data_IF_212885790827
#
_entry.id   IF_212885790827
#
_cell.length_a   1.000
_cell.length_b   1.000
_cell.length_c   1.000
_cell.angle_alpha   90.00
_cell.angle_beta   90.00
_cell.angle_gamma   90.00
#
_symmetry.space_group_name_H-M   'P 1'
#
loop_
_entity.id
_entity.type
_entity.pdbx_description
1 polymer ?
#
# COMPACT_ATOMS: atom_id res chain seq x y z
N UNK A 1 -18.01 11.49 2.76
CA UNK A 1 -16.72 12.08 2.71
C UNK A 1 -15.65 10.57 1.95
N UNK A 2 -14.62 10.51 1.60
CA UNK A 2 -13.69 9.60 0.98
C UNK A 2 -12.31 10.75 1.10
N UNK A 3 -11.70 9.78 1.12
CA UNK A 3 -10.17 10.46 2.01
C UNK A 3 -9.04 9.40 1.01
N UNK A 4 -8.59 9.84 0.34
CA UNK A 4 -7.58 8.87 -0.36
C UNK A 4 -6.50 9.62 -0.12
N UNK A 5 -5.14 8.93 1.09
CA UNK A 5 -4.32 8.96 1.34
C UNK A 5 -3.22 8.87 1.06
N UNK A 6 -1.36 9.47 1.09
CA UNK A 6 -0.41 8.87 0.45
C UNK A 6 0.04 7.42 1.10
N UNK A 7 0.42 6.84 0.56
CA UNK A 7 1.13 4.94 0.99
C UNK A 7 1.78 5.73 2.47
N UNK A 8 2.83 6.54 2.56
CA UNK A 8 3.49 7.06 3.85
C UNK A 8 2.66 7.35 4.92
N UNK A 9 1.42 7.20 4.93
CA UNK A 9 0.48 7.74 6.00
C UNK A 9 0.55 6.50 7.62
N UNK A 10 1.31 5.07 7.43
CA UNK A 10 1.63 4.34 8.49
C UNK A 10 2.41 5.16 9.25
N UNK A 11 3.13 5.61 9.12
CA UNK A 11 4.84 6.23 9.18
C UNK A 11 4.35 7.62 10.19
N UNK A 12 3.02 8.06 10.61
CA UNK A 12 2.16 8.92 11.40
C UNK A 12 2.49 9.25 12.69
N UNK A 13 2.86 7.76 13.26
CA UNK A 13 2.75 7.52 14.19
C UNK A 13 1.55 6.50 15.19
N UNK A 14 2.14 5.59 15.83
CA UNK A 14 0.87 4.79 16.26
C UNK A 14 -0.65 5.56 17.31
N UNK A 15 -0.44 6.69 17.29
CA UNK A 15 -1.64 7.07 18.16
C UNK A 15 -2.41 7.96 17.19
N UNK A 16 -1.76 8.42 16.03
CA UNK A 16 -2.61 9.07 14.58
C UNK A 16 -3.21 8.12 14.27
N UNK A 17 -2.48 6.92 14.32
CA UNK A 17 -2.65 5.51 13.17
C UNK A 17 -4.47 4.59 14.10
N UNK A 18 -4.39 5.11 15.27
CA UNK A 18 -5.47 4.75 16.41
C UNK A 18 -6.62 5.53 16.14
N UNK A 19 -6.37 6.94 16.22
CA UNK A 19 -7.36 7.90 15.97
C UNK A 19 -7.99 7.53 14.50
N UNK A 20 -7.59 7.09 13.19
CA UNK A 20 -7.51 6.98 12.36
C UNK A 20 -8.85 5.86 12.09
N UNK A 21 -8.01 4.79 12.79
CA UNK A 21 -9.12 3.66 12.64
C UNK A 21 -10.15 3.78 13.02
N UNK A 22 -10.32 4.56 14.24
CA UNK A 22 -11.52 4.44 15.25
C UNK A 22 -12.48 5.81 14.65
N UNK A 23 -12.03 6.76 14.12
CA UNK A 23 -12.98 7.56 13.65
C UNK A 23 -13.67 7.42 12.34
N UNK A 24 -12.65 6.46 11.30
CA UNK A 24 -13.25 5.93 9.93
C UNK A 24 -12.86 4.56 9.81
N UNK A 25 -13.81 4.16 8.51
CA UNK A 25 -13.90 3.08 7.96
C UNK A 25 -12.23 3.03 6.84
N UNK A 26 -11.05 2.27 7.30
CA UNK A 26 -9.87 2.04 6.53
C UNK A 26 -9.97 1.19 5.81
N UNK A 27 -9.97 1.00 4.24
CA UNK A 27 -9.99 0.53 3.48
C UNK A 27 -8.92 0.29 2.71
N UNK A 28 -8.26 -1.05 2.62
CA UNK A 28 -6.93 -1.43 1.81
C UNK A 28 -7.00 -1.71 0.18
N UNK A 29 -6.47 -1.13 -0.61
CA UNK A 29 -6.48 -1.79 -2.13
C UNK A 29 -5.40 -2.38 -2.22
N UNK A 30 -5.25 -4.11 -2.22
CA UNK A 30 -4.39 -4.84 -2.20
C UNK A 30 -3.63 -4.91 -3.46
N UNK A 31 -2.12 -5.17 -3.57
CA UNK A 31 -1.39 -4.97 -4.31
C UNK A 31 -0.30 -5.90 -4.48
N UNK A 32 -0.49 -7.11 -5.04
CA UNK A 32 -0.11 -8.58 -4.84
C UNK A 32 1.43 -8.27 -5.21
N UNK A 33 2.40 -9.22 -4.45
CA UNK A 33 3.72 -9.27 -5.51
C UNK A 33 4.19 -9.36 -6.78
N UNK A 34 2.98 -9.50 -7.39
CA UNK A 34 3.53 -9.88 -8.98
C UNK A 34 3.72 -8.37 -9.68
N UNK A 35 2.36 -7.67 -9.14
CA UNK A 35 2.14 -6.46 -9.74
C UNK A 35 3.55 -5.30 -9.00
N UNK A 36 3.94 -5.51 -8.39
CA UNK A 36 4.87 -4.91 -7.41
C UNK A 36 6.06 -4.98 -8.08
N UNK A 37 5.98 -5.94 -9.09
CA UNK A 37 7.45 -5.95 -9.90
C UNK A 37 6.85 -4.60 -11.11
N UNK A 38 5.85 -4.73 -11.50
CA UNK A 38 5.85 -3.53 -12.66
C UNK A 38 5.97 -1.89 -12.04
N UNK A 39 5.59 -1.94 -10.46
CA UNK A 39 6.00 -0.86 -10.14
C UNK A 39 7.33 -0.12 -9.89
N UNK A 40 8.08 -1.66 -9.48
CA UNK A 40 9.47 -1.56 -9.29
C UNK A 40 10.44 -0.85 -10.94
N UNK A 41 9.37 -1.65 -11.93
CA UNK A 41 10.13 -1.16 -13.44
C UNK A 41 9.97 0.62 -13.23
N UNK A 42 8.68 0.84 -13.15
CA UNK A 42 8.14 2.30 -13.07
C UNK A 42 8.98 2.97 -12.53
N UNK A 43 9.57 2.86 -11.39
CA UNK A 43 9.99 3.55 -10.43
C UNK A 43 11.15 4.08 -10.95
N UNK A 44 12.13 3.08 -10.94
CA UNK A 44 13.51 2.77 -11.71
C UNK A 44 13.26 3.64 -12.93
N UNK A 45 12.31 3.55 -13.54
CA UNK A 45 12.15 4.64 -15.19
C UNK A 45 12.15 6.28 -14.14
N UNK A 46 11.45 6.73 -13.33
CA UNK A 46 10.82 7.82 -13.04
C UNK A 46 10.77 7.88 -11.59
N UNK A 47 11.79 8.01 -10.70
CA UNK A 47 12.10 7.68 -9.36
C UNK A 47 11.61 9.25 -8.71
N UNK A 48 10.75 8.67 -7.50
CA UNK A 48 9.98 9.96 -6.90
C UNK A 48 10.59 9.48 -5.49
N UNK A 49 10.58 10.58 -4.74
CA UNK A 49 11.19 10.65 -3.16
C UNK A 49 9.98 9.56 -2.36
N UNK A 50 10.64 8.96 -1.61
CA UNK A 50 10.07 7.67 -0.77
C UNK A 50 10.92 8.05 0.38
N UNK A 51 10.09 7.42 1.73
CA UNK A 51 10.55 7.66 2.77
C UNK A 51 10.59 5.70 2.83
N UNK A 52 12.23 6.14 2.81
CA UNK A 52 12.88 4.06 2.58
C UNK A 52 12.10 3.56 4.31
N UNK A 53 12.73 4.18 5.56
CA UNK A 53 12.93 4.37 6.90
C UNK A 53 14.40 3.31 6.66
N UNK A 54 14.67 2.33 7.76
CA UNK A 54 15.74 1.66 7.50
C UNK A 54 15.93 0.17 6.45
N UNK A 55 14.84 0.57 5.64
CA UNK A 55 15.04 -0.46 5.02
C UNK A 55 15.49 -0.20 3.12
N UNK A 56 16.31 0.46 3.25
CA UNK A 56 17.34 1.00 1.92
C UNK A 56 18.70 1.14 2.76
N UNK A 57 19.32 0.00 2.01
CA UNK A 57 21.08 -0.56 2.15
C UNK A 57 21.76 -0.67 0.40
N UNK A 58 22.41 0.54 0.25
CA UNK A 58 23.27 0.12 -0.19
C UNK A 58 24.82 -0.50 -0.24
N UNK A 59 24.89 -1.48 -0.65
CA UNK A 59 26.24 -2.39 -0.38
C UNK A 59 27.18 -1.98 -1.34
N UNK A 60 28.77 -2.31 -0.59
CA UNK A 60 29.84 -1.13 -1.52
C UNK A 60 30.29 -1.68 -2.70
N UNK A 61 29.68 -2.69 -3.43
CA UNK A 61 29.62 -2.80 -4.79
C UNK A 61 28.49 -2.50 -5.74
N UNK A 62 27.46 -1.98 -4.76
CA UNK A 62 26.05 -1.74 -5.84
C UNK A 62 26.35 -0.35 -6.25
N UNK A 63 25.12 -0.03 -7.41
CA UNK A 63 25.11 1.36 -7.72
C UNK A 63 23.95 1.48 -7.25
N UNK A 64 23.60 3.09 -6.97
CA UNK A 64 21.78 3.08 -6.51
C UNK A 64 20.76 2.70 -7.20
N UNK A 65 20.80 2.55 -8.15
CA UNK A 65 19.80 1.67 -9.05
C UNK A 65 19.79 0.43 -8.58
N UNK A 66 21.02 -0.67 -8.15
CA UNK A 66 20.63 -1.87 -7.94
C UNK A 66 20.60 -2.06 -6.44
N UNK A 67 20.81 -0.88 -5.75
CA UNK A 67 20.48 -0.81 -4.24
C UNK A 67 18.62 -0.59 -4.22
N UNK A 68 18.35 0.27 -5.60
CA UNK A 68 16.72 0.49 -5.12
C UNK A 68 15.98 -0.96 -5.46
N UNK A 69 16.74 -1.45 -6.59
CA UNK A 69 16.09 -2.56 -6.89
C UNK A 69 16.03 -3.62 -6.12
N UNK A 70 16.90 -3.76 -5.06
CA UNK A 70 17.04 -4.68 -4.32
C UNK A 70 16.09 -4.64 -3.25
N UNK A 71 16.35 -3.13 -2.78
CA UNK A 71 15.29 -3.10 -1.21
C UNK A 71 13.47 -2.49 -1.60
N UNK A 72 13.35 -1.79 -2.61
CA UNK A 72 11.71 -1.44 -3.13
C UNK A 72 10.99 -2.88 -2.89
N UNK A 73 11.01 -3.87 -3.44
CA UNK A 73 10.57 -4.96 -3.11
C UNK A 73 10.09 -5.49 -1.38
N UNK A 74 11.39 -5.10 -0.89
CA UNK A 74 11.00 -5.59 0.79
C UNK A 74 10.21 -4.00 1.44
N UNK A 75 10.60 -2.54 0.72
CA UNK A 75 9.87 -1.79 1.20
C UNK A 75 8.32 -1.83 0.99
N UNK A 76 7.85 -2.47 -0.69
CA UNK A 76 6.46 -2.47 -0.59
C UNK A 76 5.64 -4.23 0.46
N UNK A 77 6.56 -5.05 0.32
CA UNK A 77 6.13 -5.56 1.40
C UNK A 77 5.58 -5.31 2.60
N UNK A 78 6.61 -4.86 3.15
CA UNK A 78 6.70 -4.16 4.89
C UNK A 78 5.48 -3.23 4.58
N UNK A 79 5.19 -2.27 4.00
CA UNK A 79 4.11 -1.38 3.66
C UNK A 79 2.76 -2.44 3.35
N UNK A 80 2.55 -3.05 2.98
CA UNK A 80 1.24 -4.41 2.22
C UNK A 80 1.06 -4.75 3.67
N UNK A 81 1.94 -5.08 4.31
CA UNK A 81 1.43 -5.68 5.67
C UNK A 81 1.32 -4.92 6.92
N UNK A 82 1.66 -3.67 6.89
CA UNK A 82 1.39 -2.72 7.85
C UNK A 82 0.00 -2.43 7.02
N UNK A 83 -0.71 -2.26 5.99
CA UNK A 83 -2.02 -1.80 5.22
C UNK A 83 -2.82 -2.81 5.55
N UNK A 84 -2.76 -3.91 5.76
CA UNK A 84 -3.76 -5.29 5.93
C UNK A 84 -3.90 -5.58 7.58
N UNK A 85 -2.68 -4.84 8.16
CA UNK A 85 -2.91 -4.40 9.84
C UNK A 85 -3.92 -3.57 10.20
N UNK A 86 -3.94 -2.40 9.80
CA UNK A 86 -4.56 -1.26 9.67
C UNK A 86 -6.12 -1.04 9.08
N UNK A 87 -5.72 -1.70 8.15
CA UNK A 87 -7.43 -1.71 7.58
C UNK A 87 -8.73 -2.73 8.26
N UNK A 88 -9.51 -1.79 7.48
CA UNK A 88 -11.10 -2.61 8.36
C UNK A 88 -11.15 -3.74 7.39
N UNK A 89 -11.21 -3.27 5.89
CA UNK A 89 -11.49 -3.89 4.91
C UNK A 89 -10.32 -4.37 3.94
N UNK A 90 -10.02 -5.30 3.36
CA UNK A 90 -9.30 -5.41 2.32
C UNK A 90 -9.59 -5.79 1.05
N UNK A 91 -9.50 -4.81 -0.41
CA UNK A 91 -10.08 -5.68 -1.33
C UNK A 91 -9.22 -5.83 -2.42
N UNK A 92 -9.38 -6.71 -2.56
CA UNK A 92 -7.95 -7.67 -3.77
C UNK A 92 -7.88 -6.77 -4.86
N UNK A 93 -6.47 -6.79 -5.30
CA UNK A 93 -6.27 -6.30 -7.01
C UNK A 93 -7.09 -6.56 -7.66
N UNK A 94 -7.04 -7.83 -8.10
CA UNK A 94 -8.03 -8.04 -9.10
C UNK A 94 -9.14 -8.03 -9.24
N UNK A 95 -10.02 -7.77 -8.28
CA UNK A 95 -11.31 -7.33 -7.60
C UNK A 95 -11.44 -5.78 -8.01
N UNK A 96 -10.42 -5.13 -7.17
CA UNK A 96 -11.10 -3.21 -7.84
C UNK A 96 -10.17 -2.78 -9.25
N UNK A 97 -9.09 -3.64 -9.78
CA UNK A 97 -8.50 -3.36 -10.93
C UNK A 97 -9.52 -4.47 -12.15
N UNK A 98 -10.42 -5.31 -11.88
CA UNK A 98 -11.58 -5.69 -12.66
C UNK A 98 -11.68 -4.76 -13.54
N UNK A 99 -12.07 -4.93 -15.11
CA UNK A 99 -12.84 -4.13 -15.94
C UNK A 99 -14.55 -3.64 -15.83
N UNK A 100 -14.98 -2.71 -15.63
CA UNK A 100 -16.35 -2.15 -15.43
C UNK A 100 -16.61 -2.05 -13.56
N UNK A 101 -15.42 -2.58 -12.69
CA UNK A 101 -15.37 -1.99 -11.41
C UNK A 101 -15.91 -0.43 -11.53
N UNK A 102 -16.86 -0.34 -10.63
CA UNK A 102 -17.80 0.94 -10.03
C UNK A 102 -17.36 1.09 -8.61
N UNK A 103 -18.24 3.07 -8.86
CA UNK A 103 -18.08 3.17 -6.94
C UNK A 103 -19.50 2.22 -6.44
N UNK A 104 -20.20 1.80 -7.00
CA UNK A 104 -21.30 0.71 -6.17
C UNK A 104 -20.69 -0.48 -6.25
N UNK A 105 -19.48 -1.37 -7.07
CA UNK A 105 -18.96 -2.21 -6.77
C UNK A 105 -18.23 -2.30 -5.43
N UNK A 106 -17.62 -0.96 -5.12
CA UNK A 106 -16.57 -0.50 -3.70
C UNK A 106 -17.06 -0.57 -2.52
N UNK A 107 -18.32 0.27 -2.72
CA UNK A 107 -19.59 0.62 -1.44
C UNK A 107 -20.15 -1.23 -1.19
N UNK A 108 -20.47 -1.47 -2.03
CA UNK A 108 -20.92 -2.96 -2.32
C UNK A 108 -19.76 -3.67 -1.38
N UNK A 109 -18.38 -3.85 -1.59
CA UNK A 109 -17.43 -4.49 -0.98
C UNK A 109 -17.23 -4.35 0.26
N UNK A 110 -17.33 -2.54 0.84
CA UNK A 110 -16.92 -2.46 1.83
C UNK A 110 -18.27 -2.74 2.89
N UNK A 111 -19.37 -2.62 2.43
CA UNK A 111 -20.50 -2.96 3.10
C UNK A 111 -20.43 -4.50 3.58
N UNK A 112 -20.06 -5.28 2.85
CA UNK A 112 -20.23 -6.65 2.89
C UNK A 112 -19.16 -7.31 3.99
N UNK A 113 -18.12 -6.88 4.11
CA UNK A 113 -17.10 -6.73 4.86
C UNK A 113 -17.29 -6.44 6.21
N UNK A 114 -18.12 -4.86 6.49
CA UNK A 114 -18.28 -4.56 7.45
C UNK A 114 -19.61 -5.33 8.02
N UNK A 115 -20.34 -5.74 7.20
CA UNK A 115 -21.72 -6.70 7.91
C UNK A 115 -21.11 -8.25 8.59
N UNK A 116 -19.98 -8.82 8.23
CA UNK A 116 -18.95 -9.92 8.44
C UNK A 116 -18.48 -9.73 10.14
N UNK A 117 -18.36 -8.55 10.25
CA UNK A 117 -17.67 -8.32 11.75
C UNK A 117 -18.57 -8.96 13.03
#
# INVERSE_FOLDING_TARGET
>A
IVIDTTGSVIYTGEHNLMRLRRLTTIVHLETPSEIQQKKLEAYIKQPRPILWRDLFHRLPDETNVQAMARCYPLLLASREDRYKKLAHVTISYYHHRRPGFTVQDFLGAVSSARDQR
#
